data_IF_550796972498
#
_entry.id   IF_550796972498
#
_cell.length_a   1.000
_cell.length_b   1.000
_cell.length_c   1.000
_cell.angle_alpha   90.00
_cell.angle_beta   90.00
_cell.angle_gamma   90.00
#
_symmetry.space_group_name_H-M   'P 1'
#
loop_
_entity.id
_entity.type
_entity.pdbx_description
1 polymer ?
#
# COMPACT_ATOMS: atom_id res chain seq x y z
N UNK A 1 11.91 5.71 -26.34
CA UNK A 1 13.17 5.06 -25.61
C UNK A 1 12.04 3.69 -24.98
N UNK A 2 12.50 2.29 -24.69
CA UNK A 2 11.73 1.57 -23.76
C UNK A 2 12.63 1.73 -22.42
N UNK A 3 11.58 1.94 -21.09
CA UNK A 3 11.69 1.96 -19.81
C UNK A 3 12.40 0.76 -19.35
N UNK A 4 13.24 0.48 -19.05
CA UNK A 4 13.80 -1.10 -18.14
C UNK A 4 13.46 -1.56 -16.77
N UNK A 5 12.45 -0.47 -15.90
CA UNK A 5 11.65 -0.51 -15.36
C UNK A 5 10.55 -1.03 -15.57
N UNK A 6 10.06 -0.59 -16.63
CA UNK A 6 8.37 -1.25 -17.31
C UNK A 6 8.47 -2.44 -17.88
N UNK A 7 9.88 -2.77 -18.31
CA UNK A 7 9.90 -3.84 -19.19
C UNK A 7 9.69 -5.39 -17.79
N UNK A 8 10.72 -5.20 -16.69
CA UNK A 8 10.72 -5.58 -15.31
C UNK A 8 9.70 -5.83 -14.84
N UNK A 9 8.50 -4.79 -14.94
CA UNK A 9 7.16 -4.86 -13.98
C UNK A 9 6.42 -5.27 -14.96
N UNK A 10 6.04 -5.50 -16.23
CA UNK A 10 5.37 -6.31 -16.76
C UNK A 10 5.86 -8.11 -17.14
N UNK A 11 7.06 -8.32 -16.49
CA UNK A 11 7.58 -9.43 -16.65
C UNK A 11 7.22 -10.06 -15.04
N UNK A 12 7.78 -9.11 -14.08
CA UNK A 12 6.99 -9.70 -12.62
C UNK A 12 5.70 -9.10 -12.69
N UNK A 13 4.50 -8.54 -13.71
CA UNK A 13 3.07 -8.42 -13.37
C UNK A 13 2.11 -9.61 -13.03
N UNK A 14 1.65 -8.96 -11.98
CA UNK A 14 0.63 -9.92 -10.52
C UNK A 14 -0.71 -9.03 -11.36
N UNK A 15 -1.78 -10.26 -11.33
CA UNK A 15 -3.26 -9.78 -11.47
C UNK A 15 -4.17 -8.30 -10.50
N UNK A 16 -4.02 -7.89 -11.14
CA UNK A 16 -4.30 -6.21 -10.37
C UNK A 16 -5.38 -5.27 -11.23
N UNK A 17 -6.13 -5.88 -12.04
CA UNK A 17 -7.35 -5.31 -13.31
C UNK A 17 -6.52 -4.30 -13.80
N UNK A 18 -6.87 -3.01 -13.95
CA UNK A 18 -6.43 -1.71 -14.80
C UNK A 18 -4.75 -1.63 -13.95
N UNK A 19 -4.54 -2.10 -12.84
CA UNK A 19 -3.51 -1.27 -12.86
C UNK A 19 -2.22 -2.37 -12.87
N UNK A 20 -1.08 -1.76 -12.86
CA UNK A 20 -0.01 -2.54 -12.78
C UNK A 20 0.72 -2.90 -12.05
N UNK A 21 0.18 -4.17 -10.92
CA UNK A 21 0.88 -4.86 -9.91
C UNK A 21 2.25 -4.94 -10.43
N UNK A 22 3.10 -5.71 -9.31
CA UNK A 22 4.38 -6.64 -9.62
C UNK A 22 4.34 -7.48 -8.55
N UNK A 23 5.08 -8.37 -8.28
CA UNK A 23 5.55 -9.76 -7.38
C UNK A 23 6.82 -8.91 -7.02
N UNK A 24 6.88 -8.45 -5.73
CA UNK A 24 7.88 -7.11 -5.20
C UNK A 24 9.19 -8.03 -5.68
N UNK A 25 9.52 -9.51 -5.21
CA UNK A 25 10.88 -9.89 -5.50
C UNK A 25 11.14 -10.46 -6.13
N UNK A 26 10.29 -10.78 -7.49
CA UNK A 26 10.59 -10.91 -8.99
C UNK A 26 10.90 -9.55 -9.65
N UNK A 27 10.64 -8.32 -9.06
CA UNK A 27 10.75 -7.44 -9.42
C UNK A 27 12.16 -6.66 -9.25
N UNK A 28 12.22 -6.70 -7.82
CA UNK A 28 13.47 -6.46 -7.31
C UNK A 28 14.71 -6.73 -8.01
N UNK A 29 14.88 -8.44 -8.51
CA UNK A 29 15.75 -9.42 -8.75
C UNK A 29 15.87 -9.10 -10.48
N UNK A 30 14.71 -8.56 -11.15
CA UNK A 30 14.84 -8.48 -12.44
C UNK A 30 15.67 -7.00 -12.62
N UNK A 31 15.84 -6.02 -11.47
CA UNK A 31 15.89 -4.88 -11.78
C UNK A 31 17.24 -4.61 -11.55
N UNK A 32 17.59 -5.47 -10.35
CA UNK A 32 19.35 -6.14 -10.03
C UNK A 32 19.72 -6.78 -11.11
N UNK A 33 19.25 -7.65 -11.74
CA UNK A 33 20.02 -7.96 -12.92
C UNK A 33 20.00 -6.49 -14.07
N UNK A 34 19.54 -6.40 -14.47
CA UNK A 34 19.63 -5.08 -15.27
C UNK A 34 20.97 -4.14 -15.09
N UNK A 35 20.90 -3.82 -13.89
CA UNK A 35 21.78 -2.87 -13.19
C UNK A 35 23.14 -3.36 -13.57
N UNK A 36 23.28 -4.67 -13.18
CA UNK A 36 24.33 -5.58 -13.03
C UNK A 36 24.89 -5.76 -14.23
N UNK A 37 23.87 -5.92 -15.10
CA UNK A 37 24.39 -6.50 -16.65
C UNK A 37 25.01 -4.66 -17.43
N UNK A 38 25.20 -3.64 -16.36
CA UNK A 38 25.34 -2.17 -16.60
C UNK A 38 27.13 -2.31 -16.51
N UNK A 39 27.87 -2.19 -17.79
CA UNK A 39 29.69 -2.04 -16.87
C UNK A 39 29.54 -0.96 -16.76
N UNK A 40 28.91 0.04 -16.82
CA UNK A 40 29.66 1.50 -16.45
C UNK A 40 28.68 1.82 -14.86
N UNK A 41 28.11 0.95 -13.96
CA UNK A 41 27.46 1.12 -13.14
C UNK A 41 27.99 0.18 -12.14
N UNK A 42 28.58 0.73 -11.11
CA UNK A 42 28.99 -0.12 -9.86
C UNK A 42 28.03 0.31 -8.84
N UNK A 43 27.76 -0.67 -8.16
CA UNK A 43 26.72 -1.03 -6.80
C UNK A 43 27.61 -1.38 -5.68
N UNK A 44 27.83 -0.19 -4.82
CA UNK A 44 28.11 0.22 -3.16
C UNK A 44 27.05 -0.30 -2.03
N UNK A 45 27.31 -1.50 -1.42
CA UNK A 45 25.76 -1.47 -0.62
C UNK A 45 26.49 -1.32 0.78
N UNK A 46 25.89 -0.13 1.14
CA UNK A 46 26.12 0.31 2.66
C UNK A 46 25.10 1.43 3.11
N UNK A 47 25.36 2.07 4.30
CA UNK A 47 24.77 3.39 4.84
C UNK A 47 25.24 4.79 4.23
N UNK A 48 24.49 5.22 3.74
CA UNK A 48 25.05 6.69 3.25
C UNK A 48 24.88 7.43 4.34
N UNK A 49 25.66 8.24 5.05
CA UNK A 49 25.68 8.97 5.85
C UNK A 49 25.99 10.42 5.47
N UNK A 50 26.57 10.64 4.77
CA UNK A 50 27.13 11.93 3.92
C UNK A 50 26.86 12.15 2.27
N UNK A 51 26.48 13.30 1.81
CA UNK A 51 26.10 13.61 0.40
C UNK A 51 27.32 13.53 -0.39
N UNK A 52 27.74 12.58 -1.02
CA UNK A 52 29.29 12.99 -2.02
C UNK A 52 29.03 14.23 -2.81
N UNK A 53 30.44 14.40 -2.68
CA UNK A 53 30.74 15.60 -4.05
C UNK A 53 30.38 15.29 -5.44
N UNK A 54 29.87 16.08 -6.36
CA UNK A 54 29.88 15.55 -7.41
C UNK A 54 28.07 16.18 -7.72
N UNK A 55 27.86 15.01 -9.12
CA UNK A 55 26.14 14.86 -9.16
C UNK A 55 25.59 14.25 -8.69
N UNK A 56 24.76 14.13 -7.91
CA UNK A 56 23.98 13.22 -7.26
C UNK A 56 22.80 13.73 -7.27
N UNK A 57 21.92 11.98 -7.26
CA UNK A 57 20.88 12.25 -6.67
C UNK A 57 20.20 11.12 -5.97
N UNK A 58 19.22 11.42 -4.87
CA UNK A 58 18.94 10.96 -3.64
C UNK A 58 17.42 10.34 -3.76
N UNK A 59 17.32 8.99 -3.63
CA UNK A 59 16.13 8.38 -3.88
C UNK A 59 15.64 7.28 -2.60
N UNK A 60 16.59 7.95 -1.52
CA UNK A 60 16.21 6.64 -0.86
C UNK A 60 14.41 6.73 -0.35
N UNK A 61 13.64 7.65 -0.40
CA UNK A 61 12.47 7.35 -0.12
C UNK A 61 12.02 8.00 1.36
N UNK A 62 10.89 7.67 1.91
CA UNK A 62 10.50 8.27 3.29
C UNK A 62 11.27 7.50 4.21
N UNK A 63 12.25 6.13 3.81
CA UNK A 63 12.49 5.24 5.29
C UNK A 63 13.64 5.87 4.80
N UNK A 64 14.28 6.69 4.43
CA UNK A 64 16.25 6.88 4.60
C UNK A 64 16.48 6.74 6.21
N UNK A 65 18.20 6.42 6.31
CA UNK A 65 18.34 7.10 7.69
C UNK A 65 18.42 8.22 8.07
N UNK A 66 18.02 8.12 9.56
CA UNK A 66 18.43 9.56 10.36
C UNK A 66 19.34 10.42 9.71
N UNK A 67 21.12 9.87 9.87
CA UNK A 67 21.48 10.51 9.34
C UNK A 67 21.74 11.16 7.97
N UNK A 68 21.04 10.43 7.41
CA UNK A 68 21.00 11.03 5.90
C UNK A 68 19.79 12.04 5.24
N UNK A 69 18.61 11.58 6.07
CA UNK A 69 17.98 12.86 6.71
C UNK A 69 17.76 13.94 6.92
N UNK A 70 19.19 13.88 7.84
CA UNK A 70 20.03 15.25 8.40
C UNK A 70 20.77 15.65 7.54
N UNK A 71 21.52 15.15 6.59
CA UNK A 71 22.20 15.63 5.54
C UNK A 71 21.23 16.62 4.77
N UNK A 72 20.39 15.41 4.10
CA UNK A 72 19.48 16.28 3.16
C UNK A 72 18.61 17.49 3.65
N UNK A 73 18.41 17.40 4.97
CA UNK A 73 17.93 19.00 6.07
C UNK A 73 18.83 20.44 5.56
N UNK A 74 19.93 19.70 6.36
CA UNK A 74 20.87 21.08 5.79
C UNK A 74 20.83 21.81 4.60
N UNK A 75 21.05 20.80 4.02
CA UNK A 75 20.59 21.21 2.50
C UNK A 75 19.46 22.00 2.06
N UNK A 76 18.16 21.57 1.97
CA UNK A 76 16.98 22.24 1.78
C UNK A 76 16.38 23.25 2.50
N UNK A 77 17.06 23.68 4.03
CA UNK A 77 16.43 24.44 5.37
C UNK A 77 15.50 23.47 5.87
N UNK A 78 15.30 23.39 7.25
CA UNK A 78 14.89 22.45 8.24
C UNK A 78 13.43 22.41 7.77
N UNK A 79 12.47 23.21 7.17
CA UNK A 79 11.24 22.73 7.39
C UNK A 79 10.95 22.34 6.26
N UNK A 80 11.63 21.66 4.94
CA UNK A 80 11.45 21.35 3.60
C UNK A 80 11.20 19.84 3.90
N UNK A 81 11.18 19.21 4.89
CA UNK A 81 11.14 17.36 4.67
C UNK A 81 9.89 17.17 5.22
N UNK A 82 8.51 16.40 4.44
CA UNK A 82 7.97 16.16 4.92
C UNK A 82 8.22 14.58 4.80
N UNK A 83 8.03 13.55 5.52
CA UNK A 83 8.32 12.08 5.36
C UNK A 83 7.16 11.27 5.53
N UNK A 84 6.23 10.70 4.88
CA UNK A 84 4.86 9.74 5.37
C UNK A 84 4.94 8.47 5.12
N UNK A 85 5.47 7.60 5.88
CA UNK A 85 5.24 6.25 5.63
C UNK A 85 4.03 5.46 6.07
N UNK A 86 3.33 5.51 5.86
CA UNK A 86 1.82 4.34 6.11
C UNK A 86 1.50 3.28 5.23
N UNK A 87 1.77 1.85 5.32
CA UNK A 87 1.63 0.96 5.00
C UNK A 87 0.04 0.38 4.98
N UNK A 88 -0.01 -0.35 3.61
CA UNK A 88 -1.39 -1.21 3.49
C UNK A 88 -1.21 -2.65 4.27
N UNK A 89 -1.93 -3.16 5.46
CA UNK A 89 -1.57 -4.25 5.91
C UNK A 89 -1.29 -5.37 4.64
N UNK A 90 -0.23 -6.54 4.91
CA UNK A 90 -0.24 -7.34 4.05
C UNK A 90 -1.15 -8.65 4.96
N UNK A 91 -1.89 -9.88 4.04
CA UNK A 91 -2.72 -10.87 5.20
C UNK A 91 -2.24 -12.03 4.89
N UNK A 92 -1.79 -13.18 5.20
CA UNK A 92 -1.56 -14.52 4.81
C UNK A 92 -3.17 -14.98 4.80
N UNK A 93 -2.54 -15.69 3.17
CA UNK A 93 -4.07 -16.17 2.60
C UNK A 93 -4.48 -16.84 2.99
N UNK A 94 -3.94 -18.01 4.05
CA UNK A 94 -4.34 -18.97 5.00
C UNK A 94 -4.92 -18.43 6.02
N UNK A 95 -5.16 -17.08 6.59
CA UNK A 95 -5.67 -16.75 7.41
C UNK A 95 -7.00 -16.20 6.80
N UNK A 96 -7.54 -16.34 5.47
CA UNK A 96 -8.78 -15.79 5.13
C UNK A 96 -9.88 -17.05 4.97
N UNK A 97 -11.30 -16.08 5.36
CA UNK A 97 -12.25 -16.95 5.15
C UNK A 97 -12.75 -17.28 3.71
N UNK A 98 -12.59 -18.18 2.88
CA UNK A 98 -13.23 -18.00 1.41
C UNK A 98 -14.38 -18.25 0.98
N UNK A 99 -15.16 -18.64 2.37
CA UNK A 99 -16.38 -19.12 1.97
C UNK A 99 -16.96 -17.58 2.57
N UNK A 100 -16.54 -16.63 2.81
CA UNK A 100 -16.99 -14.93 3.12
C UNK A 100 -16.83 -14.63 2.04
N UNK A 101 -15.55 -14.45 1.39
CA UNK A 101 -14.80 -13.71 0.58
C UNK A 101 -14.95 -14.23 -1.06
N UNK A 102 -15.71 -13.25 -2.06
CA UNK A 102 -15.41 -13.55 -3.65
C UNK A 102 -15.07 -12.50 -4.17
N UNK A 103 -14.27 -13.48 -5.56
CA UNK A 103 -13.95 -13.08 -6.43
C UNK A 103 -14.43 -11.40 -7.17
N UNK A 104 -13.97 -10.76 -7.71
CA UNK A 104 -14.98 -9.71 -8.22
C UNK A 104 -14.16 -8.96 -8.53
N UNK A 105 -13.20 -8.10 -9.53
CA UNK A 105 -13.22 -6.16 -10.02
C UNK A 105 -14.34 -5.62 -10.16
N UNK A 106 -14.22 -4.50 -9.91
CA UNK A 106 -15.75 -3.50 -9.90
C UNK A 106 -16.06 -3.03 -11.21
N UNK A 107 -17.47 -3.33 -11.72
CA UNK A 107 -18.35 -3.25 -12.65
C UNK A 107 -17.93 -4.54 -13.84
N UNK A 108 -17.33 -5.92 -12.93
CA UNK A 108 -16.98 -7.18 -14.15
C UNK A 108 -18.25 -7.67 -13.53
N UNK A 109 -18.69 -8.96 -14.36
CA UNK A 109 -19.17 -10.17 -13.43
C UNK A 109 -18.62 -10.70 -12.68
N UNK A 110 -19.23 -11.39 -12.06
CA UNK A 110 -18.91 -12.22 -10.57
C UNK A 110 -18.87 -13.67 -11.04
N UNK A 111 -17.25 -13.67 -10.24
CA UNK A 111 -16.24 -14.84 -9.98
C UNK A 111 -15.49 -14.44 -11.14
N UNK A 112 -15.64 -13.32 -11.62
CA UNK A 112 -14.44 -12.71 -12.49
C UNK A 112 -13.53 -11.67 -12.29
N UNK A 113 -12.45 -11.58 -12.35
CA UNK A 113 -11.61 -10.16 -11.50
C UNK A 113 -10.44 -10.67 -10.91
N UNK A 114 -9.30 -9.76 -10.44
CA UNK A 114 -7.85 -9.92 -9.66
C UNK A 114 -8.73 -9.51 -8.26
N UNK A 115 -8.92 -8.88 -7.86
CA UNK A 115 -9.45 -8.67 -6.52
C UNK A 115 -10.33 -9.95 -5.87
N UNK A 116 -9.73 -10.51 -4.44
CA UNK A 116 -11.19 -10.59 -3.45
C UNK A 116 -11.75 -9.38 -2.61
N UNK A 117 -12.83 -9.47 -2.33
CA UNK A 117 -13.72 -8.71 -1.33
C UNK A 117 -14.46 -9.13 -0.62
N UNK A 118 -14.04 -8.61 0.79
CA UNK A 118 -14.60 -9.25 2.21
C UNK A 118 -15.97 -7.92 2.08
N UNK A 119 -17.08 -8.69 1.41
CA UNK A 119 -18.31 -7.62 2.27
C UNK A 119 -18.46 -7.48 3.76
N UNK A 120 -19.08 -6.37 4.26
CA UNK A 120 -19.81 -5.35 5.19
C UNK A 120 -21.14 -5.77 5.03
N UNK A 121 -21.72 -5.99 6.14
CA UNK A 121 -23.62 -5.80 5.77
C UNK A 121 -23.23 -4.05 6.67
N UNK A 122 -24.53 -3.50 7.65
CA UNK A 122 -24.04 -1.75 8.10
C UNK A 122 -23.35 -2.05 9.22
N UNK A 123 -24.32 -3.00 10.20
CA UNK A 123 -23.69 -3.20 12.05
C UNK A 123 -21.89 -3.34 11.45
N UNK A 124 -21.67 -4.63 10.67
CA UNK A 124 -20.33 -5.29 10.99
C UNK A 124 -19.11 -4.21 10.19
N UNK A 125 -19.72 -2.91 9.40
CA UNK A 125 -18.98 -1.46 9.14
C UNK A 125 -18.76 -1.08 10.41
N UNK A 126 -20.53 -0.33 11.14
CA UNK A 126 -19.96 0.15 11.81
C UNK A 126 -19.21 0.13 13.03
N UNK A 127 -19.26 -1.42 13.12
CA UNK A 127 -18.42 -1.71 14.46
C UNK A 127 -16.96 -1.97 13.68
N UNK A 128 -16.47 -2.33 12.45
CA UNK A 128 -15.40 -1.78 12.05
C UNK A 128 -14.65 -0.37 12.01
N UNK A 129 -15.52 0.38 11.86
CA UNK A 129 -15.08 2.10 12.04
C UNK A 129 -14.86 2.38 13.17
N UNK A 130 -15.59 1.95 14.08
CA UNK A 130 -15.56 1.97 15.93
C UNK A 130 -14.20 1.68 16.24
N UNK A 131 -13.56 0.61 15.80
CA UNK A 131 -12.55 -0.51 15.87
C UNK A 131 -11.42 0.54 15.39
N UNK A 132 -11.59 0.79 13.77
CA UNK A 132 -10.40 1.59 13.52
C UNK A 132 -10.22 2.70 14.07
N UNK A 133 -11.40 3.74 14.41
CA UNK A 133 -10.97 5.10 14.93
C UNK A 133 -10.34 5.39 16.34
N UNK A 134 -10.66 4.17 17.23
CA UNK A 134 -10.33 4.00 18.84
C UNK A 134 -8.84 3.10 18.50
N UNK A 135 -8.34 2.46 17.81
CA UNK A 135 -7.00 1.57 17.46
C UNK A 135 -5.84 2.37 18.52
N UNK A 136 -4.89 2.05 18.55
CA UNK A 136 -4.00 2.76 18.85
C UNK A 136 -2.84 2.63 17.93
N UNK A 137 -2.41 3.86 17.74
CA UNK A 137 -1.38 4.30 16.90
C UNK A 137 0.11 4.26 16.88
N UNK A 138 0.74 4.40 16.00
CA UNK A 138 2.42 4.46 16.23
C UNK A 138 2.65 6.28 16.31
N UNK A 139 3.36 6.50 17.27
CA UNK A 139 3.50 7.89 17.28
C UNK A 139 4.51 8.08 16.55
N UNK A 140 3.85 9.16 15.90
CA UNK A 140 4.33 9.76 14.58
C UNK A 140 6.10 10.92 15.05
N UNK A 141 7.01 10.28 14.20
CA UNK A 141 7.70 11.47 14.43
C UNK A 141 7.62 12.62 14.66
N UNK A 142 8.39 14.03 15.12
CA UNK A 142 8.07 15.13 15.00
C UNK A 142 8.19 15.81 13.70
N UNK A 143 8.75 15.56 12.77
CA UNK A 143 9.15 15.69 11.49
C UNK A 143 8.14 14.91 10.81
N UNK A 144 7.17 13.64 10.68
CA UNK A 144 6.20 13.46 10.35
C UNK A 144 4.85 14.16 9.80
N UNK A 145 4.47 15.30 10.88
CA UNK A 145 3.35 15.68 11.34
C UNK A 145 2.79 16.83 10.14
N UNK A 146 3.80 16.66 8.88
CA UNK A 146 3.05 17.60 8.15
C UNK A 146 1.68 17.39 7.27
N UNK A 147 1.35 18.67 6.65
CA UNK A 147 0.00 18.71 5.91
C UNK A 147 0.09 16.66 5.18
N UNK A 148 -0.49 16.14 5.67
CA UNK A 148 -0.91 14.52 4.90
C UNK A 148 -1.29 15.22 3.38
N UNK A 149 -0.95 14.52 2.31
CA UNK A 149 -1.47 14.25 1.22
C UNK A 149 -2.72 13.32 0.83
N UNK A 150 -4.20 13.95 0.44
CA UNK A 150 -5.24 13.37 0.59
C UNK A 150 -5.25 11.64 0.30
N UNK A 151 -4.21 11.31 -0.77
CA UNK A 151 -4.53 10.48 -1.49
C UNK A 151 -3.76 9.42 -0.61
N UNK A 152 -3.04 9.53 0.30
CA UNK A 152 -2.20 8.84 1.46
C UNK A 152 -2.43 8.93 2.25
N UNK A 153 -3.64 9.49 3.23
CA UNK A 153 -3.73 9.06 4.90
C UNK A 153 -4.19 8.32 4.79
N UNK A 154 -3.94 8.02 6.16
CA UNK A 154 -4.38 6.44 6.91
C UNK A 154 -5.95 6.17 6.82
N UNK A 155 -5.86 5.29 6.88
CA UNK A 155 -7.62 4.88 6.62
C UNK A 155 -8.35 5.22 7.82
N UNK A 156 -7.65 4.98 9.58
CA UNK A 156 -8.34 5.83 10.68
C UNK A 156 -8.26 7.00 10.27
N UNK A 157 -7.26 8.19 10.00
CA UNK A 157 -7.84 9.15 9.66
C UNK A 157 -9.01 9.95 8.66
N UNK A 158 -9.18 9.37 7.80
CA UNK A 158 -10.31 8.97 6.78
C UNK A 158 -11.46 8.60 7.39
N UNK A 159 -11.60 7.50 7.92
CA UNK A 159 -12.60 7.39 9.08
C UNK A 159 -12.91 8.71 9.93
N UNK A 160 -11.84 9.04 10.84
CA UNK A 160 -12.55 10.56 11.63
C UNK A 160 -13.18 11.08 10.75
N UNK A 161 -12.94 11.38 9.38
CA UNK A 161 -13.26 12.43 8.78
C UNK A 161 -15.03 12.23 8.91
N UNK A 162 -15.23 11.50 8.73
CA UNK A 162 -17.02 10.79 8.76
C UNK A 162 -17.54 9.86 8.96
N UNK A 163 -18.79 9.57 9.52
CA UNK A 163 -19.01 8.21 9.72
C UNK A 163 -19.06 7.05 7.80
N UNK A 164 -19.22 7.89 7.27
CA UNK A 164 -19.10 7.10 5.77
C UNK A 164 -17.81 7.24 4.70
N UNK A 165 -17.39 8.45 5.69
CA UNK A 165 -15.75 8.65 4.39
C UNK A 165 -15.18 7.34 3.81
N UNK A 166 -14.57 6.73 5.05
CA UNK A 166 -14.18 5.47 3.96
C UNK A 166 -14.90 4.29 3.00
N UNK A 167 -16.16 4.74 3.02
CA UNK A 167 -16.97 3.79 2.40
C UNK A 167 -17.19 4.79 0.85
N UNK A 168 -17.50 5.98 1.19
CA UNK A 168 -16.87 6.83 -0.50
C UNK A 168 -15.39 6.71 -0.93
N UNK A 169 -15.06 6.23 -0.05
CA UNK A 169 -13.30 5.97 -0.76
C UNK A 169 -12.91 4.53 -0.98
N UNK A 170 -11.89 3.78 0.22
CA UNK A 170 -11.28 2.58 0.20
C UNK A 170 -12.16 1.60 0.00
N UNK A 171 -13.59 1.35 0.72
CA UNK A 171 -14.50 0.86 1.18
C UNK A 171 -15.79 0.58 0.23
N UNK A 172 -15.28 1.70 -0.98
CA UNK A 172 -16.57 1.93 -1.63
C UNK A 172 -17.18 0.22 -2.49
N UNK A 173 -18.98 0.39 -2.14
CA UNK A 173 -19.15 -1.36 -2.71
C UNK A 173 -20.17 -1.17 -3.88
N UNK A 174 -19.88 -0.04 -4.59
CA UNK A 174 -20.44 0.26 -5.91
C UNK A 174 -19.80 -0.57 -6.63
N UNK A 175 -20.49 -1.24 -7.81
CA UNK A 175 -19.62 -2.11 -8.98
C UNK A 175 -19.36 -3.70 -8.11
N UNK A 176 -19.80 -4.06 -7.21
CA UNK A 176 -19.33 -5.47 -6.98
C UNK A 176 -20.79 -5.92 -6.36
N UNK A 177 -20.99 -7.27 -5.97
CA UNK A 177 -22.05 -7.85 -6.03
C UNK A 177 -21.58 -9.31 -5.24
N UNK A 178 -22.80 -9.30 -3.68
CA UNK A 178 -22.32 -10.09 -2.97
C UNK A 178 -23.03 -11.70 -3.37
N UNK A 179 -21.88 -12.61 -3.88
CA UNK A 179 -22.70 -13.71 -4.17
C UNK A 179 -23.70 -14.65 -3.26
N UNK A 180 -23.17 -14.54 -1.82
CA UNK A 180 -24.46 -14.79 -0.65
C UNK A 180 -25.55 -14.12 -0.86
N UNK A 181 -25.89 -13.19 -1.12
CA UNK A 181 -27.02 -12.05 -0.76
C UNK A 181 -27.45 -11.90 -2.06
N UNK A 182 -26.59 -12.03 -3.36
CA UNK A 182 -27.00 -11.27 -4.88
C UNK A 182 -27.26 -9.59 -4.60
N UNK A 183 -27.14 -9.11 -3.67
CA UNK A 183 -27.35 -7.42 -3.53
C UNK A 183 -25.83 -6.90 -3.61
N UNK A 184 -25.38 -5.79 -3.59
CA UNK A 184 -24.53 -5.16 -3.03
C UNK A 184 -24.43 -4.82 -1.79
N UNK A 185 -23.62 -4.88 -1.39
CA UNK A 185 -22.63 -5.29 0.05
C UNK A 185 -23.00 -3.31 0.79
N UNK A 186 -23.04 -3.49 2.04
CA UNK A 186 -22.87 -2.12 2.62
C UNK A 186 -21.72 -1.15 2.16
N UNK A 187 -20.63 -2.12 2.86
CA UNK A 187 -19.09 -1.92 2.56
C UNK A 187 -18.50 -3.08 1.58
N UNK A 188 -17.07 -2.52 1.46
CA UNK A 188 -16.68 -3.88 1.17
C UNK A 188 -14.74 -3.59 1.09
N UNK A 189 -14.27 -4.15 1.82
CA UNK A 189 -12.66 -4.44 1.85
C UNK A 189 -12.25 -4.59 0.72
N UNK A 190 -11.31 -4.26 -0.19
CA UNK A 190 -10.65 -4.93 -1.53
C UNK A 190 -9.17 -5.38 -1.39
N UNK A 191 -9.00 -6.93 -1.40
CA UNK A 191 -7.48 -7.26 -0.96
C UNK A 191 -7.09 -7.57 -2.29
N UNK A 192 -5.86 -7.52 -2.73
CA UNK A 192 -5.06 -7.53 -3.86
C UNK A 192 -3.86 -8.79 -3.58
N UNK A 193 -3.79 -9.44 -4.64
CA UNK A 193 -3.01 -10.40 -4.11
C UNK A 193 -1.29 -9.79 -4.39
N UNK A 194 -0.40 -10.08 -3.71
CA UNK A 194 1.06 -9.40 -3.54
C UNK A 194 1.89 -10.89 -4.38
N UNK A 195 1.86 -11.93 -4.85
CA UNK A 195 2.31 -12.35 -5.88
C UNK A 195 1.34 -13.41 -6.38
N UNK A 196 2.36 -13.79 -7.51
CA UNK A 196 1.53 -15.17 -8.36
C UNK A 196 0.69 -16.33 -7.87
N UNK A 197 1.07 -16.52 -6.91
CA UNK A 197 0.78 -18.00 -5.92
C UNK A 197 -0.43 -17.52 -5.42
N UNK A 198 -0.71 -16.15 -4.82
CA UNK A 198 -1.77 -15.86 -3.91
C UNK A 198 -1.51 -16.39 -3.03
N UNK A 199 -0.69 -16.38 -2.20
CA UNK A 199 0.16 -16.87 -0.83
C UNK A 199 -0.16 -15.46 0.05
N UNK A 200 -0.25 -14.06 -0.57
CA UNK A 200 -0.26 -13.07 0.68
C UNK A 200 -1.27 -12.27 -0.40
N UNK A 201 -2.21 -11.46 0.15
CA UNK A 201 -3.02 -10.40 0.17
C UNK A 201 -2.95 -8.49 0.85
N UNK A 202 -2.73 -7.77 -0.67
CA UNK A 202 -2.41 -6.11 0.44
C UNK A 202 -3.74 -5.77 0.62
N UNK A 203 -4.59 -5.17 1.15
CA UNK A 203 -5.72 -4.54 1.49
C UNK A 203 -5.31 -3.24 0.81
N UNK A 204 -6.51 -3.12 -0.23
CA UNK A 204 -6.18 -1.95 -1.09
C UNK A 204 -6.96 -0.71 -0.44
N UNK A 205 -6.17 0.02 -0.54
CA UNK A 205 -6.52 2.06 0.04
C UNK A 205 -6.42 1.61 1.59
N UNK A 206 -6.05 0.96 2.25
CA UNK A 206 -5.99 0.55 3.98
C UNK A 206 -4.59 1.01 4.32
N UNK A 207 -3.86 2.28 3.97
CA UNK A 207 -2.64 2.81 4.31
C UNK A 207 -2.52 2.39 6.35
N UNK A 208 -2.23 2.61 6.90
CA UNK A 208 -2.46 2.71 8.43
C UNK A 208 -1.21 3.31 9.32
N UNK A 209 -1.21 3.81 10.30
CA UNK A 209 -0.33 4.16 11.00
C UNK A 209 -0.86 3.14 12.71
N UNK A 210 -2.13 2.30 12.46
CA UNK A 210 -2.08 1.64 13.73
C UNK A 210 -1.40 0.54 13.81
N UNK A 211 -0.42 0.22 15.26
CA UNK A 211 0.11 -1.01 15.85
C UNK A 211 -0.04 -2.01 15.39
N UNK A 212 1.73 -2.59 15.37
CA UNK A 212 0.81 -3.98 14.63
C UNK A 212 0.06 -4.97 15.64
N UNK A 213 -0.11 -4.56 16.74
CA UNK A 213 -0.90 -5.41 17.68
C UNK A 213 -2.34 -5.08 17.18
N UNK A 214 -2.79 -4.00 17.22
CA UNK A 214 -4.16 -3.40 16.61
C UNK A 214 -4.74 -4.13 14.97
N UNK A 215 -3.21 -3.96 14.19
CA UNK A 215 -3.92 -4.58 12.99
C UNK A 215 -4.25 -5.65 12.82
N UNK A 216 -3.91 -6.85 13.95
CA UNK A 216 -4.36 -8.09 14.15
C UNK A 216 -5.56 -8.27 14.99
N UNK A 217 -6.18 -7.58 15.72
CA UNK A 217 -7.65 -7.20 16.53
C UNK A 217 -8.68 -7.39 14.92
#
# INVERSE_FOLDING_TARGET
MGSVLLDCAHRAAVPAGGALAVDRVTFSELVEAEVAARPNIEVVHGEVTQIPEGHVVIAAGPLCSPALSEEVMKLVGGDALAFMDAAAPIVDASTLDMDVLFSQSRYEEQGSGDYLNAPLNKEEYEAFIEALTTADRVVLKDFEGGDLFQACQPAEEVARTGKDAIRFGAMKPVGLTDPRTGRRPWAAIQLRAENKEKTAYNLVGFQTNLTFGEQKR
#
